data_IF_902409885272
#
_entry.id   IF_902409885272
#
_cell.length_a   1.000
_cell.length_b   1.000
_cell.length_c   1.000
_cell.angle_alpha   90.00
_cell.angle_beta   90.00
_cell.angle_gamma   90.00
#
_symmetry.space_group_name_H-M   'P 1'
#
loop_
_entity.id
_entity.type
_entity.pdbx_description
1 polymer ?
#
# COMPACT_ATOMS: atom_id res chain seq x y z
N UNK A 1 21.07 -37.50 -22.63
CA UNK A 1 21.19 -36.30 -22.07
C UNK A 1 20.76 -36.08 -20.84
N UNK A 2 21.30 -35.97 -19.68
CA UNK A 2 20.57 -35.87 -17.98
C UNK A 2 21.31 -34.61 -17.71
N UNK A 3 19.48 -33.77 -18.01
CA UNK A 3 19.38 -32.46 -16.94
C UNK A 3 19.11 -32.53 -15.94
N UNK A 4 20.43 -32.29 -14.96
CA UNK A 4 20.58 -32.32 -13.92
C UNK A 4 19.37 -31.77 -13.20
N UNK A 5 19.04 -32.73 -12.13
CA UNK A 5 17.80 -32.12 -11.16
C UNK A 5 17.74 -31.34 -10.39
N UNK A 6 18.92 -30.54 -10.43
CA UNK A 6 19.19 -29.53 -9.35
C UNK A 6 19.09 -28.29 -9.61
N UNK A 7 18.02 -28.13 -11.19
CA UNK A 7 17.52 -26.86 -11.32
C UNK A 7 16.10 -26.51 -10.81
N UNK A 8 15.39 -27.91 -10.41
CA UNK A 8 14.05 -27.54 -9.62
C UNK A 8 13.81 -26.92 -8.58
N UNK A 9 14.83 -27.61 -7.64
CA UNK A 9 14.87 -26.71 -6.41
C UNK A 9 14.97 -25.68 -6.12
N UNK A 10 15.83 -24.87 -6.81
CA UNK A 10 16.24 -23.20 -6.83
C UNK A 10 14.99 -22.64 -6.76
N UNK A 11 13.92 -22.67 -8.57
CA UNK A 11 13.22 -22.44 -8.68
C UNK A 11 11.52 -22.21 -7.32
N UNK A 12 11.68 -23.49 -6.95
CA UNK A 12 10.68 -23.85 -5.64
C UNK A 12 11.20 -22.89 -4.65
N UNK A 13 12.37 -22.54 -4.22
CA UNK A 13 12.91 -21.54 -3.42
C UNK A 13 12.54 -20.52 -3.33
N UNK A 14 12.93 -19.47 -4.58
CA UNK A 14 12.56 -18.17 -5.17
C UNK A 14 10.79 -18.36 -5.05
N UNK A 15 10.13 -19.15 -6.10
CA UNK A 15 8.62 -19.50 -5.67
C UNK A 15 8.17 -19.04 -4.17
N UNK A 16 8.61 -19.87 -3.26
CA UNK A 16 8.60 -19.60 -1.77
C UNK A 16 8.53 -18.85 -1.23
N UNK A 17 10.10 -18.29 -1.45
CA UNK A 17 10.30 -16.47 -0.88
C UNK A 17 9.05 -15.60 -1.53
N UNK A 18 9.23 -15.87 -2.53
CA UNK A 18 8.20 -14.33 -3.11
C UNK A 18 6.91 -14.25 -2.66
N UNK A 19 6.54 -15.43 -2.31
CA UNK A 19 4.90 -15.84 -1.80
C UNK A 19 4.98 -15.51 -0.59
N UNK A 20 6.25 -16.15 0.50
CA UNK A 20 6.37 -15.59 1.61
C UNK A 20 6.68 -14.10 2.06
N UNK A 21 7.35 -13.65 1.22
CA UNK A 21 7.20 -11.82 1.57
C UNK A 21 6.12 -11.69 0.97
N UNK A 22 4.90 -11.46 0.27
CA UNK A 22 3.78 -11.05 -0.23
C UNK A 22 2.92 -11.50 0.71
N UNK A 23 3.15 -12.29 1.58
CA UNK A 23 1.86 -12.23 2.82
C UNK A 23 2.16 -12.06 4.29
N UNK A 24 3.94 -12.03 4.25
CA UNK A 24 4.63 -10.87 5.33
C UNK A 24 4.50 -9.51 4.90
N UNK A 25 4.25 -9.31 3.80
CA UNK A 25 4.17 -7.43 3.45
C UNK A 25 3.00 -6.99 3.76
N UNK A 26 1.92 -7.88 3.74
CA UNK A 26 0.45 -7.38 3.95
C UNK A 26 0.13 -6.25 4.80
N UNK A 27 -0.29 -5.12 4.39
CA UNK A 27 -0.71 -4.07 5.33
C UNK A 27 -1.83 -4.47 6.39
N UNK A 28 -1.69 -4.80 7.64
CA UNK A 28 -2.52 -5.84 8.52
C UNK A 28 -3.43 -4.56 9.29
N UNK A 29 -3.45 -3.19 9.30
CA UNK A 29 -4.30 -2.25 9.53
C UNK A 29 -4.13 -0.71 8.73
N UNK A 30 -5.37 -0.10 8.99
CA UNK A 30 -5.72 0.83 8.20
C UNK A 30 -4.28 1.84 7.63
N UNK A 31 -3.69 2.36 9.05
CA UNK A 31 -2.53 3.03 9.33
C UNK A 31 -1.27 2.51 8.35
N UNK A 32 -1.35 1.33 8.33
CA UNK A 32 0.14 0.83 7.63
C UNK A 32 -0.19 0.24 6.13
N UNK A 33 -1.69 -0.14 5.75
CA UNK A 33 -1.86 0.12 4.73
C UNK A 33 -2.00 1.88 3.83
N UNK A 34 -1.96 2.82 4.41
CA UNK A 34 -2.20 4.73 4.26
C UNK A 34 -0.57 4.46 3.88
N UNK A 35 0.18 3.81 5.02
CA UNK A 35 1.44 4.71 4.66
C UNK A 35 2.18 3.60 3.58
N UNK A 36 1.74 2.29 3.50
CA UNK A 36 2.41 1.42 2.32
C UNK A 36 1.88 2.19 0.91
N UNK A 37 1.09 2.50 0.70
CA UNK A 37 0.17 3.06 -0.29
C UNK A 37 0.75 4.47 -0.68
N UNK A 38 0.39 5.31 0.21
CA UNK A 38 0.27 6.58 0.11
C UNK A 38 1.78 7.07 0.28
N UNK A 39 2.94 5.93 0.34
CA UNK A 39 4.27 6.48 0.67
C UNK A 39 4.83 5.91 -0.95
N UNK A 40 4.03 4.68 -1.63
CA UNK A 40 4.92 4.42 -3.43
C UNK A 40 5.61 5.18 -4.11
N UNK A 41 5.54 5.94 -4.32
CA UNK A 41 5.57 7.17 -5.46
C UNK A 41 6.25 8.33 -5.22
N UNK A 42 6.09 8.54 -3.56
CA UNK A 42 6.81 9.93 -3.25
C UNK A 42 6.76 9.88 -1.35
N UNK A 43 7.93 10.70 -1.14
CA UNK A 43 7.41 10.66 0.45
C UNK A 43 5.77 11.51 0.74
N UNK A 44 5.83 10.75 1.94
CA UNK A 44 4.50 10.80 2.57
C UNK A 44 4.98 11.91 4.25
N UNK A 45 4.00 13.17 3.44
CA UNK A 45 4.18 14.27 4.50
C UNK A 45 2.91 14.30 5.23
N UNK A 46 2.45 13.60 6.34
CA UNK A 46 1.21 13.65 7.13
C UNK A 46 1.06 15.18 7.87
N UNK A 47 2.47 15.79 7.94
CA UNK A 47 2.07 16.92 8.84
C UNK A 47 1.27 18.14 7.34
N UNK A 48 1.56 18.12 6.02
CA UNK A 48 0.68 18.87 5.09
C UNK A 48 -0.70 18.19 4.96
N UNK A 49 -1.34 17.23 5.40
CA UNK A 49 -2.64 16.42 6.05
C UNK A 49 -3.36 16.76 6.79
N UNK A 50 -2.39 17.41 7.90
CA UNK A 50 -2.65 18.33 9.19
C UNK A 50 -3.43 19.18 9.04
N UNK A 51 -2.63 20.08 8.03
CA UNK A 51 -3.18 21.64 7.82
C UNK A 51 -4.76 21.49 7.19
N UNK A 52 -5.09 20.32 7.06
CA UNK A 52 -6.74 19.56 6.28
C UNK A 52 -7.82 19.63 7.70
N UNK A 53 -8.81 20.47 7.59
CA UNK A 53 -9.98 19.57 8.43
C UNK A 53 -10.03 18.19 8.39
N UNK A 54 -10.56 17.37 9.20
CA UNK A 54 -10.70 15.45 9.27
C UNK A 54 -11.27 15.37 8.10
N UNK A 55 -12.47 15.69 7.33
CA UNK A 55 -13.53 15.60 7.23
C UNK A 55 -12.98 15.76 5.37
N UNK A 56 -12.35 16.96 5.01
CA UNK A 56 -11.33 16.98 3.39
C UNK A 56 -10.28 16.16 3.09
N UNK A 57 -9.86 15.90 4.31
CA UNK A 57 -8.13 14.70 4.26
C UNK A 57 -8.69 13.47 3.38
N UNK A 58 -10.10 12.79 3.68
CA UNK A 58 -10.52 12.05 2.38
C UNK A 58 -9.97 11.80 0.87
N UNK A 59 -10.17 13.69 0.39
CA UNK A 59 -10.09 13.96 -0.96
C UNK A 59 -8.66 14.13 -2.22
N UNK A 60 -7.72 13.90 -0.47
CA UNK A 60 -6.49 13.36 -1.30
C UNK A 60 -6.43 12.37 -1.73
N UNK A 61 -7.32 11.15 -1.55
CA UNK A 61 -7.20 9.58 -2.35
C UNK A 61 -7.96 10.05 -3.45
N UNK A 62 -8.84 10.43 -3.66
CA UNK A 62 -9.37 10.81 -5.06
C UNK A 62 -9.30 11.35 -5.99
N UNK A 63 -8.45 12.26 -5.46
CA UNK A 63 -7.92 13.28 -6.25
C UNK A 63 -6.38 12.45 -7.07
N UNK A 64 -5.44 11.67 -6.13
CA UNK A 64 -4.38 10.77 -6.55
C UNK A 64 -5.48 9.39 -6.98
N UNK A 65 -5.91 9.06 -7.23
CA UNK A 65 -6.55 7.59 -7.61
C UNK A 65 -6.94 8.26 -9.11
N UNK A 66 -7.66 9.53 -9.51
CA UNK A 66 -8.02 10.14 -10.36
C UNK A 66 -7.17 10.95 -11.64
N UNK A 67 -6.41 11.63 -10.45
CA UNK A 67 -5.34 12.66 -11.53
C UNK A 67 -4.30 12.47 -11.50
N UNK A 68 -3.78 10.94 -10.63
CA UNK A 68 -2.61 11.12 -10.66
C UNK A 68 -2.22 9.01 -10.29
N UNK A 69 -2.71 8.50 -11.55
CA UNK A 69 -2.51 7.28 -11.87
C UNK A 69 -2.37 6.18 -10.48
N UNK A 70 -2.87 6.79 -9.31
CA UNK A 70 -2.87 5.95 -7.95
C UNK A 70 -3.58 5.28 -8.07
N UNK A 71 -4.83 4.89 -8.79
CA UNK A 71 -5.64 3.72 -9.10
C UNK A 71 -4.71 2.48 -9.53
N UNK A 72 -3.97 2.23 -10.05
CA UNK A 72 -3.04 1.04 -10.32
C UNK A 72 -2.37 0.51 -8.98
N UNK A 73 -1.90 1.50 -7.91
CA UNK A 73 -1.29 0.78 -6.58
C UNK A 73 -2.72 0.94 -5.27
N UNK A 74 -3.71 1.86 -5.77
CA UNK A 74 -4.85 1.57 -4.74
C UNK A 74 -6.23 1.33 -5.43
N UNK A 75 -6.43 -0.18 -5.22
CA UNK A 75 -7.97 -0.42 -5.61
C UNK A 75 -9.07 0.31 -4.40
N UNK A 76 -10.04 -0.19 -5.19
CA UNK A 76 -11.29 0.70 -4.83
C UNK A 76 -11.75 0.19 -2.96
N UNK A 77 -11.17 -1.22 -2.69
CA UNK A 77 -11.66 -1.12 -1.50
C UNK A 77 -10.48 -0.69 -0.22
N UNK A 78 -9.02 -0.81 -0.79
CA UNK A 78 -8.14 -0.19 -0.26
C UNK A 78 -8.45 1.57 0.00
N UNK A 79 -9.00 2.18 -1.19
CA UNK A 79 -9.55 3.35 -1.07
C UNK A 79 -10.31 4.00 0.21
N UNK A 80 -11.47 3.00 0.42
CA UNK A 80 -12.94 2.93 1.11
C UNK A 80 -11.58 2.87 2.74
N UNK A 81 -10.68 2.16 2.67
CA UNK A 81 -10.18 1.85 3.83
C UNK A 81 -9.27 3.15 4.59
N UNK A 82 -8.46 3.76 3.59
CA UNK A 82 -7.91 4.77 3.70
C UNK A 82 -8.09 6.13 3.94
N UNK A 83 -9.16 6.51 3.16
CA UNK A 83 -10.32 7.08 2.97
C UNK A 83 -10.95 7.53 5.13
N UNK A 84 -11.04 6.60 5.15
CA UNK A 84 -12.23 6.31 6.43
C UNK A 84 -10.70 6.70 7.63
N UNK A 85 -9.66 5.94 7.46
CA UNK A 85 -8.84 5.97 8.21
C UNK A 85 -8.28 7.79 8.37
N UNK A 86 -8.24 8.41 7.20
CA UNK A 86 -8.01 10.01 7.02
C UNK A 86 -8.44 10.41 8.29
N UNK A 87 -9.99 10.13 7.81
CA UNK A 87 -11.11 11.23 8.43
C UNK A 87 -11.50 11.19 9.99
N UNK A 88 -11.33 9.35 10.49
CA UNK A 88 -11.74 8.93 11.52
C UNK A 88 -11.02 8.81 12.53
N UNK A 89 -9.35 8.55 11.87
CA UNK A 89 -8.10 7.90 13.12
C UNK A 89 -6.89 8.56 12.81
N UNK A 90 -6.38 9.48 11.59
CA UNK A 90 -5.29 10.01 11.45
C UNK A 90 -5.49 11.07 12.67
N UNK A 91 -3.84 10.91 13.55
CA UNK A 91 -3.63 11.66 14.53
C UNK A 91 -2.33 12.82 13.80
N UNK A 92 -2.75 13.96 14.37
CA UNK A 92 -2.07 14.85 14.15
C UNK A 92 -1.44 15.25 15.23
N UNK A 93 -0.05 15.86 15.13
CA UNK A 93 0.52 16.67 16.23
C UNK A 93 1.24 17.90 15.96
#
# INVERSE_FOLDING_TARGET
MKWPIRTLSILGLIGALIVGYHWASCPRTPEALFKARCSACHELRTERLCEFPATQRPTIVDTMRRLHEAAEVIDEEEAVIIRRYLEESLVCH
#
